data_IF_443704041030
#
_entry.id   IF_443704041030
#
_cell.length_a   1.000
_cell.length_b   1.000
_cell.length_c   1.000
_cell.angle_alpha   90.00
_cell.angle_beta   90.00
_cell.angle_gamma   90.00
#
_symmetry.space_group_name_H-M   'P 1'
#
loop_
_entity.id
_entity.type
_entity.pdbx_description
1 polymer ?
#
# COMPACT_ATOMS: atom_id res chain seq x y z
N UNK A 1 -0.82 -21.72 -18.64
CA UNK A 1 -1.72 -20.50 -18.31
C UNK A 1 -2.58 -21.00 -16.62
N UNK A 2 -2.54 -20.06 -15.30
CA UNK A 2 -3.27 -20.21 -14.46
C UNK A 2 -4.78 -20.90 -14.64
N UNK A 3 -5.75 -21.46 -14.04
CA UNK A 3 -7.15 -21.63 -14.52
C UNK A 3 -7.48 -20.68 -14.06
N UNK A 4 -7.69 -19.52 -14.14
CA UNK A 4 -8.77 -18.88 -14.32
C UNK A 4 -10.10 -19.42 -12.86
N UNK A 5 -10.11 -18.80 -11.35
CA UNK A 5 -10.84 -19.35 -10.86
C UNK A 5 -12.14 -18.52 -10.98
N UNK A 6 -12.99 -19.24 -11.46
CA UNK A 6 -14.43 -18.72 -11.71
C UNK A 6 -15.24 -19.72 -10.51
N UNK A 7 -15.43 -18.19 -9.75
CA UNK A 7 -16.83 -18.81 -8.56
C UNK A 7 -18.20 -18.54 -9.09
N UNK A 8 -18.89 -20.03 -9.34
CA UNK A 8 -20.21 -20.28 -9.98
C UNK A 8 -21.16 -19.75 -8.96
N UNK A 9 -20.70 -19.47 -8.06
CA UNK A 9 -21.62 -18.48 -7.07
C UNK A 9 -20.97 -17.74 -6.07
N UNK A 10 -20.17 -16.41 -6.39
CA UNK A 10 -19.81 -15.54 -5.26
C UNK A 10 -20.67 -15.51 -3.73
N UNK A 11 -19.77 -15.15 -2.76
CA UNK A 11 -20.79 -15.46 -1.68
C UNK A 11 -20.90 -13.67 -1.53
N UNK A 12 -21.74 -13.29 -0.70
CA UNK A 12 -22.40 -12.16 -0.87
C UNK A 12 -21.12 -10.87 -0.96
N UNK A 13 -20.04 -10.96 0.03
CA UNK A 13 -19.41 -10.17 0.17
C UNK A 13 -17.91 -10.13 -0.57
N UNK A 14 -17.70 -11.33 -1.24
CA UNK A 14 -16.95 -11.35 -2.32
C UNK A 14 -17.94 -10.54 -3.84
N UNK A 15 -18.92 -10.61 -3.75
CA UNK A 15 -19.71 -10.23 -5.30
C UNK A 15 -20.16 -8.87 -5.25
N UNK A 16 -20.38 -8.29 -3.44
CA UNK A 16 -20.25 -6.40 -2.95
C UNK A 16 -18.88 -6.00 -3.63
N UNK A 17 -17.49 -6.75 -3.01
CA UNK A 17 -16.78 -6.13 -3.23
C UNK A 17 -15.86 -6.26 -4.67
N UNK A 18 -16.07 -7.33 -5.38
CA UNK A 18 -16.39 -7.04 -7.15
C UNK A 18 -16.88 -5.95 -7.26
N UNK A 19 -18.39 -5.90 -7.22
CA UNK A 19 -19.13 -5.09 -7.92
C UNK A 19 -18.57 -3.56 -7.59
N UNK A 20 -18.05 -3.10 -6.12
CA UNK A 20 -17.77 -2.12 -6.13
C UNK A 20 -16.36 -1.95 -6.41
N UNK A 21 -15.46 -2.60 -6.38
CA UNK A 21 -14.03 -2.59 -7.83
C UNK A 21 -14.38 -2.44 -8.77
N UNK A 22 -15.46 -3.11 -9.94
CA UNK A 22 -15.77 -2.76 -11.09
C UNK A 22 -16.03 -1.30 -11.29
N UNK A 23 -17.12 -0.91 -10.13
CA UNK A 23 -17.81 0.61 -10.90
C UNK A 23 -16.78 1.62 -10.42
N UNK A 24 -15.80 1.38 -9.37
CA UNK A 24 -14.69 2.22 -8.57
C UNK A 24 -13.77 2.46 -9.81
N UNK A 25 -13.61 1.83 -10.60
CA UNK A 25 -12.37 1.52 -11.82
C UNK A 25 -13.15 1.64 -13.28
N UNK A 26 -14.82 1.75 -13.13
CA UNK A 26 -15.29 1.91 -14.44
C UNK A 26 -15.47 2.86 -15.07
N UNK A 27 -16.14 3.39 -15.81
CA UNK A 27 -16.48 4.88 -16.67
C UNK A 27 -16.92 5.87 -15.65
N UNK A 28 -16.60 7.22 -15.71
CA UNK A 28 -17.26 8.18 -14.65
C UNK A 28 -18.60 7.95 -14.10
N UNK A 29 -19.48 7.43 -14.80
CA UNK A 29 -21.21 7.30 -14.86
C UNK A 29 -21.68 6.08 -13.47
N UNK A 30 -20.17 5.27 -13.55
CA UNK A 30 -20.34 4.22 -12.67
C UNK A 30 -19.74 4.67 -11.24
N UNK A 31 -19.46 6.27 -11.02
CA UNK A 31 -18.49 6.54 -9.38
C UNK A 31 -20.01 6.74 -8.33
N UNK A 32 -20.64 7.08 -8.67
CA UNK A 32 -22.52 7.36 -7.87
C UNK A 32 -22.83 5.57 -7.81
N UNK A 33 -23.05 4.61 -8.47
CA UNK A 33 -23.33 3.43 -8.10
C UNK A 33 -21.90 2.61 -6.97
N UNK A 34 -20.81 2.89 -7.19
CA UNK A 34 -19.50 2.85 -6.60
C UNK A 34 -20.02 2.80 -5.03
N UNK A 35 -20.51 4.47 -4.90
CA UNK A 35 -20.59 4.52 -3.52
C UNK A 35 -21.78 3.89 -2.88
N UNK A 36 -22.60 3.40 -3.81
CA UNK A 36 -23.38 2.64 -3.32
C UNK A 36 -23.20 0.96 -2.49
N UNK A 37 -22.30 0.52 -3.81
CA UNK A 37 -21.73 -0.42 -2.92
C UNK A 37 -20.57 -0.64 -2.29
N UNK A 38 -19.85 0.32 -1.57
CA UNK A 38 -18.89 0.86 -1.12
C UNK A 38 -20.23 0.82 -0.04
N UNK A 39 -21.60 1.40 0.73
CA UNK A 39 -21.66 1.11 1.54
C UNK A 39 -22.42 -0.45 2.61
N UNK A 40 -22.49 -1.15 1.23
CA UNK A 40 -23.01 -2.11 0.88
C UNK A 40 -22.01 -3.38 1.75
N UNK A 41 -20.68 -2.81 1.17
CA UNK A 41 -19.62 -3.65 1.18
C UNK A 41 -19.24 -4.15 2.80
N UNK A 42 -19.45 -2.30 3.21
CA UNK A 42 -19.11 -2.08 5.07
C UNK A 42 -19.80 -2.79 5.67
N UNK A 43 -21.53 -2.72 5.05
CA UNK A 43 -22.58 -3.50 6.24
C UNK A 43 -22.22 -4.60 6.07
N UNK A 44 -21.92 -5.67 5.17
CA UNK A 44 -21.08 -6.76 5.09
C UNK A 44 -19.91 -7.32 5.84
N UNK A 45 -18.85 -6.35 5.70
CA UNK A 45 -18.04 -6.89 6.69
C UNK A 45 -18.27 -6.57 8.10
N UNK A 46 -19.10 -5.56 8.29
CA UNK A 46 -19.51 -5.10 10.02
C UNK A 46 -19.94 -6.61 10.56
N UNK A 47 -21.07 -6.98 9.57
CA UNK A 47 -21.98 -7.84 9.91
C UNK A 47 -21.06 -9.28 10.43
N UNK A 48 -20.26 -9.84 10.16
CA UNK A 48 -19.26 -10.78 10.28
C UNK A 48 -18.64 -10.62 11.89
N UNK A 49 -18.80 -9.46 12.39
CA UNK A 49 -18.87 -9.28 13.45
C UNK A 49 -20.18 -8.91 15.05
N UNK A 50 -21.17 -9.37 14.39
CA UNK A 50 -22.49 -9.37 14.72
C UNK A 50 -22.93 -11.14 14.99
N UNK A 51 -22.69 -11.32 16.55
CA UNK A 51 -23.33 -12.76 16.70
C UNK A 51 -24.91 -12.95 16.25
N UNK A 52 -24.54 -13.99 15.37
CA UNK A 52 -26.08 -14.38 15.11
C UNK A 52 -26.72 -13.92 13.88
N UNK A 53 -25.57 -12.77 12.96
CA UNK A 53 -25.57 -12.54 11.92
C UNK A 53 -26.00 -13.99 10.64
N UNK A 54 -26.92 -13.63 9.59
CA UNK A 54 -27.44 -14.19 8.30
C UNK A 54 -26.04 -14.70 7.56
N UNK A 55 -24.96 -13.41 7.30
CA UNK A 55 -23.66 -13.50 6.94
C UNK A 55 -22.52 -14.42 7.88
N UNK A 56 -22.76 -13.90 9.37
CA UNK A 56 -21.96 -14.77 10.02
C UNK A 56 -22.63 -16.49 10.60
N UNK A 57 -23.64 -16.98 10.18
CA UNK A 57 -23.80 -17.82 10.37
C UNK A 57 -22.80 -18.97 9.33
N UNK A 58 -22.32 -20.29 9.38
CA UNK A 58 -21.48 -20.59 9.39
C UNK A 58 -21.92 -21.50 8.41
N UNK A 59 -22.26 -21.53 7.10
CA UNK A 59 -22.63 -22.20 6.48
C UNK A 59 -22.05 -23.66 6.18
N UNK A 60 -22.41 -25.00 5.77
CA UNK A 60 -21.72 -25.83 5.84
C UNK A 60 -20.66 -26.31 5.27
N UNK A 61 -20.27 -25.91 4.27
CA UNK A 61 -19.36 -25.46 3.29
C UNK A 61 -18.43 -24.39 3.84
N UNK A 62 -17.35 -24.18 5.29
CA UNK A 62 -16.83 -23.43 5.86
C UNK A 62 -15.96 -23.02 5.00
N UNK A 63 -14.92 -23.60 4.67
CA UNK A 63 -13.25 -23.37 4.09
C UNK A 63 -13.82 -22.65 3.61
N UNK A 64 -14.98 -22.91 2.06
CA UNK A 64 -15.04 -21.76 0.86
C UNK A 64 -15.80 -20.22 0.75
N UNK A 65 -16.62 -20.24 2.10
CA UNK A 65 -16.94 -19.14 2.29
C UNK A 65 -16.00 -18.53 3.10
N UNK A 66 -15.13 -18.72 3.70
CA UNK A 66 -14.24 -18.42 4.43
C UNK A 66 -13.00 -17.36 3.43
N UNK A 67 -12.92 -18.49 2.59
CA UNK A 67 -11.65 -18.18 1.43
C UNK A 67 -12.33 -17.02 0.66
N UNK A 68 -13.73 -16.88 0.07
CA UNK A 68 -14.05 -16.08 -0.36
C UNK A 68 -14.50 -14.64 0.40
N UNK A 69 -14.72 -14.98 1.64
CA UNK A 69 -14.99 -13.49 2.31
C UNK A 69 -13.74 -12.53 2.66
N UNK A 70 -12.51 -13.64 2.53
CA UNK A 70 -11.05 -12.91 3.27
C UNK A 70 -10.34 -12.67 1.54
N UNK A 71 -10.93 -12.98 0.50
CA UNK A 71 -10.75 -12.68 -0.72
C UNK A 71 -11.26 -11.65 -1.48
N UNK A 72 -12.48 -11.27 -0.72
CA UNK A 72 -13.29 -9.85 -0.77
C UNK A 72 -13.06 -8.49 -0.14
N UNK A 73 -12.45 -9.07 0.87
CA UNK A 73 -11.71 -8.40 1.96
C UNK A 73 -10.43 -7.69 2.05
N UNK A 74 -9.65 -8.48 1.14
CA UNK A 74 -8.41 -8.00 0.18
C UNK A 74 -9.16 -7.39 -0.77
N UNK A 75 -9.37 -7.90 -1.77
CA UNK A 75 -9.86 -7.49 -2.90
C UNK A 75 -10.61 -5.93 -2.74
N UNK A 76 -11.27 -5.38 -1.98
CA UNK A 76 -11.72 -4.11 -1.35
C UNK A 76 -10.48 -2.98 -0.57
N UNK A 77 -9.59 -3.61 0.56
CA UNK A 77 -8.66 -3.07 1.00
C UNK A 77 -7.85 -2.54 0.17
N UNK A 78 -7.63 -3.37 -1.11
CA UNK A 78 -6.41 -2.89 -2.18
C UNK A 78 -6.96 -1.51 -2.67
N UNK A 79 -7.81 -1.40 -2.94
CA UNK A 79 -8.31 -0.22 -3.17
C UNK A 79 -9.10 0.89 -2.10
N UNK A 80 -9.13 0.53 -1.15
CA UNK A 80 -9.57 1.32 0.31
C UNK A 80 -8.53 1.91 1.04
N UNK A 81 -7.45 1.26 1.33
CA UNK A 81 -6.40 1.30 2.27
C UNK A 81 -5.92 2.66 2.58
N UNK A 82 -5.57 3.36 1.31
CA UNK A 82 -5.26 4.80 1.45
C UNK A 82 -6.55 5.80 1.37
N UNK A 83 -7.28 5.68 1.46
CA UNK A 83 -8.76 6.20 1.78
C UNK A 83 -9.66 6.17 3.06
N UNK A 84 -9.71 4.74 3.54
CA UNK A 84 -10.19 4.22 4.56
C UNK A 84 -9.56 3.72 5.62
N UNK A 85 -9.48 4.53 6.93
CA UNK A 85 -8.39 4.40 8.20
C UNK A 85 -9.02 2.67 8.61
N UNK A 86 -10.04 2.70 8.78
CA UNK A 86 -10.99 1.67 9.19
C UNK A 86 -10.27 0.09 8.15
N UNK A 87 -9.93 0.15 6.86
CA UNK A 87 -8.89 -0.76 5.99
C UNK A 87 -8.21 -1.99 7.17
N UNK A 88 -7.46 -1.33 8.36
CA UNK A 88 -6.76 -2.21 9.23
C UNK A 88 -7.58 -2.95 10.04
N UNK A 89 -8.74 -2.42 10.77
CA UNK A 89 -10.10 -3.55 11.43
C UNK A 89 -10.40 -4.71 9.95
N UNK A 90 -10.43 -4.21 9.09
CA UNK A 90 -10.80 -5.28 7.98
C UNK A 90 -9.24 -6.64 7.58
N UNK A 91 -8.73 -5.52 7.59
CA UNK A 91 -7.18 -6.71 8.05
C UNK A 91 -7.29 -7.53 8.91
N UNK A 92 -7.59 -6.62 10.07
CA UNK A 92 -7.54 -7.92 11.07
C UNK A 92 -8.60 -9.21 11.18
N UNK A 93 -9.66 -8.85 10.57
CA UNK A 93 -10.80 -9.64 10.40
C UNK A 93 -10.44 -11.03 9.43
N UNK A 94 -9.58 -10.33 8.45
CA UNK A 94 -9.43 -11.01 7.57
C UNK A 94 -7.95 -12.01 8.05
N UNK A 95 -7.77 -11.65 9.33
CA UNK A 95 -6.57 -12.84 9.39
C UNK A 95 -6.93 -13.17 10.66
N UNK A 96 -7.82 -12.92 10.88
CA UNK A 96 -9.29 -14.32 12.24
C UNK A 96 -9.44 -15.09 11.24
N UNK A 97 -10.04 -14.66 10.53
CA UNK A 97 -10.61 -15.89 9.43
C UNK A 97 -9.69 -16.71 8.92
N UNK A 98 -8.38 -16.44 8.16
CA UNK A 98 -7.38 -17.20 8.35
C UNK A 98 -6.83 -18.24 8.99
N UNK A 99 -6.75 -17.94 10.53
CA UNK A 99 -6.51 -18.56 11.54
C UNK A 99 -7.82 -19.70 12.14
N UNK A 100 -8.97 -19.66 11.62
CA UNK A 100 -9.86 -20.21 12.24
C UNK A 100 -10.06 -21.48 10.77
N UNK A 101 -9.82 -21.08 9.78
CA UNK A 101 -10.52 -21.85 8.65
C UNK A 101 -9.41 -22.23 7.72
N UNK A 102 -8.46 -21.86 7.98
CA UNK A 102 -7.38 -22.57 7.10
C UNK A 102 -6.71 -23.69 7.25
N UNK A 103 -6.77 -24.99 6.26
CA UNK A 103 -6.47 -26.16 6.51
C UNK A 103 -5.27 -26.13 7.28
N UNK A 104 -5.34 -27.21 8.02
CA UNK A 104 -4.45 -27.66 8.92
C UNK A 104 -3.51 -28.67 8.13
N UNK A 105 -3.68 -29.28 6.87
CA UNK A 105 -2.88 -30.50 6.33
C UNK A 105 -2.47 -29.31 4.97
N UNK A 106 -1.45 -29.93 4.54
CA UNK A 106 -0.67 -29.34 3.57
C UNK A 106 -1.56 -29.92 2.32
N UNK A 107 -1.97 -29.42 1.57
CA UNK A 107 -2.91 -30.05 0.31
C UNK A 107 -2.31 -29.32 -0.54
N UNK A 108 -2.74 -29.64 -2.25
CA UNK A 108 -2.76 -28.81 -2.89
C UNK A 108 -3.42 -27.34 -3.45
N UNK A 109 -4.66 -27.89 -1.70
CA UNK A 109 -5.21 -26.28 -1.52
C UNK A 109 -4.67 -25.04 -0.99
N UNK A 110 -3.63 -25.72 -0.03
CA UNK A 110 -2.42 -24.72 0.73
C UNK A 110 -1.79 -23.58 0.22
N UNK A 111 -1.82 -23.93 -1.55
CA UNK A 111 -0.87 -22.82 -1.95
C UNK A 111 -2.05 -22.17 -2.14
N UNK A 112 -3.46 -22.13 -2.21
CA UNK A 112 -4.16 -21.28 -2.87
C UNK A 112 -4.33 -19.85 -1.25
N UNK A 113 -4.12 -20.78 -0.40
CA UNK A 113 -4.35 -20.19 0.88
C UNK A 113 -3.13 -19.41 1.42
N UNK A 114 -1.96 -20.12 1.11
CA UNK A 114 -0.66 -18.95 0.97
C UNK A 114 -1.07 -17.91 -0.33
N UNK A 115 -1.50 -18.04 -1.08
CA UNK A 115 -1.27 -16.54 -1.78
C UNK A 115 -2.29 -15.45 -1.04
N UNK A 116 -3.28 -16.25 -0.46
CA UNK A 116 -4.50 -15.45 0.21
C UNK A 116 -3.57 -14.52 1.48
N UNK A 117 -2.76 -15.84 2.22
CA UNK A 117 -2.23 -14.95 3.07
C UNK A 117 -1.38 -13.97 2.98
N UNK A 118 -0.41 -14.10 1.69
CA UNK A 118 0.35 -13.55 0.81
C UNK A 118 -0.10 -11.80 0.86
N UNK A 119 -1.33 -12.32 0.17
CA UNK A 119 -2.61 -10.72 -0.04
C UNK A 119 -2.58 -9.96 1.33
N UNK A 120 -3.02 -10.57 2.35
CA UNK A 120 -3.42 -10.06 3.82
C UNK A 120 -2.28 -9.28 3.96
N UNK A 121 -1.04 -10.03 3.82
CA UNK A 121 0.10 -9.26 4.71
C UNK A 121 0.83 -8.51 3.39
N UNK A 122 0.63 -8.62 2.45
CA UNK A 122 0.85 -6.76 1.40
C UNK A 122 -0.03 -6.24 1.86
N UNK A 123 -1.08 -6.47 2.30
CA UNK A 123 -2.41 -5.16 2.41
C UNK A 123 -2.29 -4.57 3.81
N UNK A 124 -1.72 -5.62 4.65
CA UNK A 124 -1.37 -5.21 6.36
C UNK A 124 -0.01 -4.05 6.42
N UNK A 125 1.00 -4.57 5.38
CA UNK A 125 2.13 -3.77 5.26
C UNK A 125 2.28 -2.64 4.36
N UNK A 126 1.50 -2.48 3.09
CA UNK A 126 1.04 -1.15 2.36
C UNK A 126 0.25 0.38 3.56
N UNK A 127 -0.68 -0.81 4.04
CA UNK A 127 -1.94 0.32 4.90
C UNK A 127 -1.00 0.71 6.26
N UNK A 128 0.24 -0.25 6.64
CA UNK A 128 0.94 0.36 8.05
C UNK A 128 1.81 1.15 7.43
N UNK A 129 2.12 1.10 6.40
CA UNK A 129 3.82 1.88 5.58
C UNK A 129 2.72 3.10 5.63
N UNK A 130 1.48 3.98 5.24
CA UNK A 130 0.85 4.96 5.22
C UNK A 130 0.45 5.59 6.44
N UNK A 131 0.13 5.00 6.99
CA UNK A 131 0.22 5.52 8.71
C UNK A 131 1.03 5.24 9.88
N UNK A 132 2.51 4.85 9.19
CA UNK A 132 3.17 4.35 10.03
C UNK A 132 3.12 3.86 11.06
N UNK A 133 2.65 2.82 11.38
CA UNK A 133 1.84 2.07 12.29
C UNK A 133 2.51 0.51 12.61
N UNK A 134 2.41 -0.24 13.47
CA UNK A 134 3.06 -1.65 13.66
C UNK A 134 1.99 -2.37 12.60
N UNK A 135 2.72 -3.02 11.67
CA UNK A 135 2.06 -4.25 11.06
C UNK A 135 1.07 -5.39 11.77
N UNK A 136 -0.08 -5.78 11.95
CA UNK A 136 -0.91 -6.39 12.49
C UNK A 136 -0.30 -7.68 12.48
N UNK A 137 -0.41 -8.33 10.97
CA UNK A 137 -0.04 -9.70 10.79
C UNK A 137 1.45 -10.22 11.12
N UNK A 138 1.97 -11.23 12.11
CA UNK A 138 2.73 -11.31 12.17
C UNK A 138 3.80 -11.94 10.94
N UNK A 139 5.28 -11.80 10.91
CA UNK A 139 5.97 -12.19 9.52
C UNK A 139 5.73 -13.59 8.83
N UNK A 140 6.15 -14.53 10.01
CA UNK A 140 5.81 -15.67 9.77
C UNK A 140 4.91 -16.06 10.79
N UNK A 141 4.20 -16.71 9.52
CA UNK A 141 2.63 -17.82 9.92
C UNK A 141 2.77 -18.67 11.05
N UNK A 142 1.14 -18.36 12.21
CA UNK A 142 1.82 -19.67 13.25
C UNK A 142 0.93 -21.02 12.75
N UNK A 143 0.60 -20.95 11.11
CA UNK A 143 0.29 -22.27 10.80
C UNK A 143 1.02 -22.77 9.69
N UNK A 144 1.07 -24.32 10.23
CA UNK A 144 2.64 -25.13 9.46
C UNK A 144 2.12 -24.90 7.88
N UNK A 145 0.86 -24.79 6.89
CA UNK A 145 0.80 -25.10 6.07
C UNK A 145 0.95 -23.66 5.30
N UNK A 146 0.65 -22.53 5.85
CA UNK A 146 1.38 -21.08 5.16
C UNK A 146 2.59 -20.90 5.42
N UNK A 147 3.15 -21.72 6.23
CA UNK A 147 4.86 -21.02 6.38
C UNK A 147 5.37 -20.61 4.87
N UNK A 148 6.39 -20.06 4.88
CA UNK A 148 6.79 -19.86 3.85
C UNK A 148 8.41 -20.04 4.14
N UNK A 149 9.14 -20.16 2.69
CA UNK A 149 10.81 -19.84 3.16
C UNK A 149 11.26 -18.99 3.49
N UNK A 150 12.50 -19.22 4.40
CA UNK A 150 13.35 -17.98 4.49
C UNK A 150 14.01 -17.44 3.55
N UNK A 151 14.35 -17.95 1.97
CA UNK A 151 14.59 -17.81 1.39
C UNK A 151 13.29 -16.81 -0.01
N UNK A 152 12.32 -17.51 0.74
CA UNK A 152 11.59 -16.36 -0.29
C UNK A 152 11.47 -14.93 -0.09
N UNK A 153 12.02 -14.16 -1.23
CA UNK A 153 12.07 -12.77 -1.32
C UNK A 153 10.73 -11.79 -1.09
N UNK A 154 9.75 -12.21 -1.06
CA UNK A 154 8.43 -11.81 -0.24
C UNK A 154 8.59 -11.85 1.30
N UNK A 155 9.07 -13.20 1.80
CA UNK A 155 9.00 -12.70 2.81
C UNK A 155 10.13 -11.80 3.62
N UNK A 156 11.11 -11.99 2.82
CA UNK A 156 12.72 -10.87 3.40
C UNK A 156 12.11 -9.54 3.23
N UNK A 157 11.56 -9.17 1.90
CA UNK A 157 10.89 -7.75 1.86
C UNK A 157 9.98 -7.33 2.93
N UNK A 158 9.06 -7.98 3.57
CA UNK A 158 7.97 -8.24 4.95
C UNK A 158 8.71 -8.14 6.08
N UNK A 159 9.62 -8.55 6.07
CA UNK A 159 10.40 -8.86 7.52
C UNK A 159 11.36 -7.14 7.79
N UNK A 160 11.84 -6.93 6.61
CA UNK A 160 12.66 -5.64 6.73
C UNK A 160 11.28 -4.24 6.91
N UNK A 161 10.57 -4.58 5.73
CA UNK A 161 9.14 -3.43 6.12
C UNK A 161 8.81 -3.49 7.40
N UNK A 162 8.19 -4.33 8.09
CA UNK A 162 7.94 -4.82 9.15
C UNK A 162 8.65 -4.16 10.71
N UNK A 163 9.74 -4.61 10.33
CA UNK A 163 11.03 -4.24 11.77
C UNK A 163 10.81 -2.79 11.80
N UNK A 164 11.49 -2.03 10.18
CA UNK A 164 11.35 -0.61 9.98
C UNK A 164 10.63 0.20 10.68
N UNK A 165 8.80 -0.33 10.57
CA UNK A 165 7.84 0.04 10.55
C UNK A 165 7.38 0.29 12.43
N UNK A 166 7.86 -0.72 12.96
CA UNK A 166 7.65 -0.89 14.29
C UNK A 166 8.22 0.28 14.92
N UNK A 167 9.90 0.42 14.57
CA UNK A 167 10.80 1.26 15.22
C UNK A 167 9.67 2.96 15.29
N UNK A 168 8.67 2.94 14.23
CA UNK A 168 8.10 4.42 13.96
C UNK A 168 6.75 3.89 14.72
N UNK A 169 5.94 2.98 15.46
CA UNK A 169 5.13 3.24 15.90
C UNK A 169 5.05 3.72 17.20
N UNK A 170 3.82 4.46 16.86
CA UNK A 170 3.43 5.44 18.45
C UNK A 170 4.78 6.47 18.32
N UNK A 171 5.37 7.03 17.52
CA UNK A 171 5.82 8.08 17.68
C UNK A 171 5.30 9.42 17.19
N UNK A 172 4.33 9.07 16.60
CA UNK A 172 3.73 11.00 16.12
C UNK A 172 3.69 11.49 15.07
N UNK A 173 4.80 10.81 14.24
CA UNK A 173 5.66 11.48 13.24
C UNK A 173 4.19 11.89 12.00
N UNK A 174 4.13 12.70 11.26
CA UNK A 174 3.59 13.02 10.21
C UNK A 174 3.29 12.11 9.39
N UNK A 175 2.49 11.33 8.68
CA UNK A 175 2.23 10.56 7.78
C UNK A 175 2.43 10.76 6.65
N UNK A 176 1.93 9.65 5.69
CA UNK A 176 1.65 9.98 4.26
C UNK A 176 -0.22 10.12 4.44
N UNK A 177 -0.74 9.85 5.18
CA UNK A 177 -1.89 9.77 5.20
C UNK A 177 -2.32 11.20 6.03
N UNK A 178 -1.87 11.60 7.08
CA UNK A 178 -2.01 12.98 7.64
C UNK A 178 -2.33 14.03 6.54
N UNK A 179 -0.95 14.20 5.52
CA UNK A 179 -0.69 14.32 4.37
C UNK A 179 -1.50 14.72 3.18
N UNK A 180 -1.99 13.67 3.11
CA UNK A 180 -3.31 13.58 2.12
C UNK A 180 -4.42 14.07 2.53
N UNK A 181 -5.07 13.79 3.97
CA UNK A 181 -6.23 14.10 4.40
C UNK A 181 -5.97 15.25 4.87
N UNK A 182 -5.07 16.11 4.72
CA UNK A 182 -5.00 17.34 5.42
C UNK A 182 -5.29 17.78 7.00
N UNK A 183 -5.34 16.01 7.94
CA UNK A 183 -5.33 16.15 9.18
C UNK A 183 -3.69 16.64 10.00
N UNK A 184 -2.90 17.45 9.42
CA UNK A 184 -1.91 18.14 10.11
C UNK A 184 -2.64 18.48 11.13
N UNK A 185 -2.87 18.54 11.98
CA UNK A 185 -3.36 18.83 13.18
C UNK A 185 -2.43 20.36 13.62
N UNK A 186 -2.76 21.75 13.93
CA UNK A 186 -2.51 22.77 14.37
C UNK A 186 -2.13 22.27 15.50
N UNK A 187 -2.06 21.10 16.41
CA UNK A 187 -2.06 20.67 17.77
C UNK A 187 -0.76 20.02 17.32
N UNK A 188 -0.12 19.62 16.49
CA UNK A 188 1.46 18.89 16.31
C UNK A 188 2.45 19.89 16.72
N UNK A 189 2.25 21.37 16.91
CA UNK A 189 3.30 22.31 17.65
C UNK A 189 3.90 21.70 19.09
N UNK A 190 3.54 20.63 19.50
CA UNK A 190 4.18 19.12 20.40
C UNK A 190 4.82 18.04 19.63
N UNK A 191 5.32 18.01 18.99
CA UNK A 191 6.92 17.66 19.00
C UNK A 191 7.47 16.79 18.92
N UNK A 192 6.58 15.75 18.00
CA UNK A 192 7.83 14.69 18.19
C UNK A 192 8.82 14.70 17.04
N UNK A 193 9.96 15.54 17.18
CA UNK A 193 10.79 15.52 16.15
C UNK A 193 11.63 14.54 15.29
N UNK A 194 11.89 14.09 14.75
CA UNK A 194 12.84 13.51 13.43
C UNK A 194 14.22 13.24 14.64
N UNK A 195 14.57 12.15 14.98
CA UNK A 195 15.95 12.30 15.63
C UNK A 195 17.14 11.57 14.93
N UNK A 196 18.13 11.65 15.35
CA UNK A 196 19.58 11.36 14.75
C UNK A 196 19.01 9.62 14.91
N UNK A 197 18.66 9.00 15.59
CA UNK A 197 18.43 7.32 15.82
C UNK A 197 17.35 7.13 14.80
N UNK A 198 15.96 7.74 14.50
CA UNK A 198 15.23 7.69 13.23
C UNK A 198 16.31 7.96 12.17
N UNK A 199 16.75 8.66 11.74
CA UNK A 199 17.56 8.89 11.07
C UNK A 199 18.86 7.76 10.62
N UNK A 200 19.18 7.47 10.86
CA UNK A 200 20.04 6.19 11.16
C UNK A 200 18.67 4.85 10.52
N UNK A 201 18.33 4.71 11.55
CA UNK A 201 17.11 3.90 11.24
C UNK A 201 16.65 3.94 9.79
N UNK A 202 16.16 4.66 8.92
CA UNK A 202 15.71 5.51 7.92
C UNK A 202 17.23 4.81 6.78
N UNK A 203 18.00 5.34 7.09
CA UNK A 203 18.94 5.19 6.52
C UNK A 203 19.73 3.60 6.69
N UNK A 204 19.52 2.85 6.99
CA UNK A 204 19.89 1.17 7.03
C UNK A 204 19.15 0.61 6.82
N UNK A 205 17.79 1.32 7.18
CA UNK A 205 16.61 0.23 5.84
C UNK A 205 16.33 0.59 4.64
N UNK A 206 16.85 1.52 4.42
CA UNK A 206 16.76 2.07 2.59
C UNK A 206 18.24 1.28 2.10
N UNK A 207 19.40 1.15 2.95
CA UNK A 207 20.40 0.10 2.41
C UNK A 207 19.95 -1.12 2.52
N UNK A 208 19.33 -1.77 3.10
CA UNK A 208 18.44 -3.26 3.50
C UNK A 208 17.86 -3.89 2.26
N UNK A 209 17.23 -2.76 2.11
CA UNK A 209 16.53 -2.69 0.83
C UNK A 209 16.98 -2.74 -0.60
N UNK A 210 18.24 -1.96 -0.91
CA UNK A 210 19.44 -2.00 -2.06
C UNK A 210 20.21 -3.15 -1.81
N UNK A 211 20.50 -3.64 -0.73
CA UNK A 211 20.93 -5.12 -0.54
C UNK A 211 20.25 -6.44 -1.28
N UNK A 212 18.71 -6.21 -0.57
CA UNK A 212 18.24 -7.29 -1.17
C UNK A 212 17.77 -7.29 -2.43
N UNK A 213 17.98 -5.92 -3.08
CA UNK A 213 17.47 -6.29 -4.27
C UNK A 213 18.71 -6.75 -5.36
N UNK A 214 20.09 -6.50 -4.91
CA UNK A 214 21.40 -6.53 -5.48
C UNK A 214 21.15 -8.06 -5.31
N UNK A 215 20.85 -8.57 -4.28
CA UNK A 215 20.88 -10.17 -3.86
C UNK A 215 19.45 -11.04 -4.91
N UNK A 216 18.76 -10.36 -4.93
CA UNK A 216 17.17 -10.73 -6.01
C UNK A 216 18.00 -10.90 -7.35
N UNK A 217 18.19 -10.24 -7.94
CA UNK A 217 19.05 -9.71 -9.05
C UNK A 217 19.57 -10.72 -9.47
N UNK A 218 20.55 -11.40 -8.30
CA UNK A 218 21.84 -12.13 -8.60
C UNK A 218 21.33 -13.77 -8.38
N UNK A 219 20.06 -14.10 -7.45
CA UNK A 219 19.69 -15.14 -7.59
C UNK A 219 18.19 -15.39 -8.43
N UNK A 220 18.05 -14.71 -9.76
CA UNK A 220 16.53 -14.40 -10.30
C UNK A 220 16.65 -15.57 -11.82
N UNK A 221 16.52 -16.98 -11.81
CA UNK A 221 16.13 -17.10 -13.19
C UNK A 221 14.63 -17.01 -13.32
N UNK A 222 14.25 -16.28 -12.69
CA UNK A 222 12.69 -15.59 -13.43
C UNK A 222 12.61 -14.99 -14.21
N UNK A 223 11.24 -14.81 -14.83
CA UNK A 223 11.20 -14.00 -15.84
C UNK A 223 10.79 -12.58 -16.50
N UNK A 224 11.28 -12.42 -17.65
CA UNK A 224 11.85 -10.61 -17.32
C UNK A 224 10.03 -9.73 -16.68
N UNK A 225 8.97 -10.46 -16.91
CA UNK A 225 7.86 -9.79 -16.30
C UNK A 225 7.74 -9.90 -14.73
N UNK A 226 8.50 -11.40 -14.03
CA UNK A 226 8.72 -10.96 -12.65
C UNK A 226 9.94 -10.15 -11.66
N UNK A 227 10.75 -10.35 -12.53
CA UNK A 227 11.88 -9.30 -12.35
C UNK A 227 11.00 -8.16 -12.50
N UNK A 228 10.54 -7.36 -13.02
CA UNK A 228 10.00 -6.20 -13.17
C UNK A 228 8.91 -5.88 -12.40
N UNK A 229 7.92 -6.59 -11.71
CA UNK A 229 7.20 -6.99 -10.40
C UNK A 229 7.90 -6.18 -9.34
N UNK A 230 8.92 -7.14 -8.94
CA UNK A 230 10.24 -7.29 -7.92
C UNK A 230 10.45 -5.66 -8.06
N UNK A 231 10.65 -5.25 -8.95
CA UNK A 231 11.71 -4.01 -9.11
C UNK A 231 10.71 -2.92 -8.61
N UNK A 232 9.61 -2.75 -9.63
CA UNK A 232 8.25 -2.08 -9.05
C UNK A 232 8.51 -1.67 -7.77
N UNK A 233 8.21 -3.43 -7.09
CA UNK A 233 7.94 -3.07 -5.33
C UNK A 233 9.11 -2.32 -4.82
N UNK A 234 10.44 -3.01 -5.06
CA UNK A 234 11.25 -2.55 -4.79
C UNK A 234 11.26 -0.14 -4.55
N UNK A 235 11.36 -0.14 -5.83
CA UNK A 235 11.06 1.35 -6.19
C UNK A 235 10.27 2.01 -5.28
N UNK A 236 8.94 1.30 -4.76
CA UNK A 236 8.04 2.03 -4.31
C UNK A 236 8.41 1.89 -2.66
N UNK A 237 9.10 0.86 -1.79
CA UNK A 237 8.96 0.52 -0.81
C UNK A 237 9.99 1.51 -0.17
N UNK A 238 11.27 1.27 -1.41
CA UNK A 238 12.55 2.61 -1.17
C UNK A 238 12.02 4.26 -1.14
N UNK A 239 10.91 4.46 -1.95
CA UNK A 239 10.35 6.06 -1.90
C UNK A 239 9.38 5.95 -0.31
N UNK A 240 7.99 5.16 0.01
CA UNK A 240 7.75 4.59 1.17
C UNK A 240 9.14 5.09 2.62
N UNK A 241 9.83 4.46 2.71
CA UNK A 241 11.00 4.07 3.37
C UNK A 241 11.57 5.93 3.70
N UNK A 242 12.38 6.57 2.28
CA UNK A 242 12.93 8.07 2.26
C UNK A 242 12.11 9.05 2.77
N UNK A 243 10.19 8.97 1.98
CA UNK A 243 9.85 9.74 2.39
C UNK A 243 9.48 9.89 4.53
N UNK A 244 9.70 9.01 4.79
CA UNK A 244 9.78 9.60 6.51
C UNK A 244 10.66 10.62 6.57
N UNK A 245 11.31 11.28 5.86
CA UNK A 245 12.05 12.56 6.16
C UNK A 245 11.28 13.68 5.88
N UNK A 246 10.48 13.81 4.73
CA UNK A 246 9.49 14.44 4.39
C UNK A 246 8.25 14.99 5.17
N UNK A 247 7.80 13.32 5.57
CA UNK A 247 6.13 14.21 6.54
C UNK A 247 7.21 15.00 8.10
N UNK A 248 8.12 14.12 8.84
CA UNK A 248 8.66 14.09 9.87
C UNK A 248 9.17 15.90 9.77
N UNK A 249 9.20 16.64 8.60
CA UNK A 249 9.93 18.17 8.28
C UNK A 249 8.77 18.90 8.28
N UNK A 250 7.74 18.88 8.22
CA UNK A 250 6.43 19.59 7.75
C UNK A 250 6.26 19.94 6.13
N UNK A 251 6.67 18.73 5.73
CA UNK A 251 6.32 18.87 3.91
C UNK A 251 7.39 19.74 3.46
N UNK A 252 8.55 19.87 4.26
CA UNK A 252 9.53 20.83 3.40
C UNK A 252 10.38 19.71 3.03
N UNK A 253 10.82 19.04 2.21
CA UNK A 253 11.70 18.29 1.74
C UNK A 253 13.35 19.10 1.74
N UNK A 254 12.89 20.40 0.97
CA UNK A 254 14.39 21.07 1.09
C UNK A 254 14.76 22.33 1.81
N UNK A 255 13.84 22.06 2.93
CA UNK A 255 14.52 23.12 3.83
C UNK A 255 16.05 22.67 4.66
N UNK A 256 16.32 22.95 5.09
CA UNK A 256 18.38 23.17 5.80
C UNK A 256 18.09 22.06 6.70
N UNK A 257 16.99 21.48 7.08
CA UNK A 257 17.13 20.76 8.02
C UNK A 257 17.19 19.28 7.29
N UNK A 258 17.03 18.82 5.90
CA UNK A 258 17.63 17.75 5.13
C UNK A 258 18.94 18.09 4.79
N UNK A 259 20.14 16.90 4.75
CA UNK A 259 21.42 16.88 4.38
C UNK A 259 20.84 16.53 2.62
N UNK A 260 21.82 17.36 1.84
CA UNK A 260 21.83 17.37 0.12
C UNK A 260 21.62 15.70 -0.42
N UNK A 261 22.39 15.09 0.43
CA UNK A 261 22.58 13.68 0.03
C UNK A 261 20.94 12.73 0.14
N UNK A 262 20.39 13.33 1.51
CA UNK A 262 19.35 12.89 1.85
C UNK A 262 18.12 13.52 0.62
N UNK A 263 18.04 14.45 0.70
CA UNK A 263 17.53 15.64 -0.83
C UNK A 263 17.43 14.64 -1.80
N UNK A 264 19.10 14.67 -2.81
CA UNK A 264 19.43 13.87 -3.65
C UNK A 264 19.00 12.75 -3.69
N UNK A 265 18.61 11.78 -2.86
CA UNK A 265 18.31 10.43 -2.81
C UNK A 265 16.69 10.46 -2.48
N UNK A 266 16.02 11.29 -1.85
CA UNK A 266 14.58 11.19 -2.32
C UNK A 266 14.03 11.28 -3.28
N UNK A 267 14.60 12.37 -4.25
CA UNK A 267 14.56 12.92 -5.25
C UNK A 267 14.35 12.33 -6.47
N UNK A 268 15.88 11.37 -6.65
CA UNK A 268 16.01 10.15 -7.27
C UNK A 268 15.03 9.05 -7.21
N UNK A 269 14.78 8.86 -6.06
CA UNK A 269 13.93 7.82 -6.00
C UNK A 269 12.38 8.01 -6.14
N UNK A 270 11.70 9.68 -6.01
CA UNK A 270 10.94 9.62 -7.13
C UNK A 270 10.51 9.94 -7.91
N UNK A 271 11.74 10.12 -8.94
CA UNK A 271 11.53 10.48 -10.40
C UNK A 271 12.03 8.72 -10.82
N UNK A 272 12.36 8.12 -10.35
CA UNK A 272 12.80 6.50 -10.51
C UNK A 272 10.99 6.02 -10.23
N UNK A 273 10.50 5.86 -8.96
CA UNK A 273 8.55 6.13 -9.52
C UNK A 273 8.21 6.31 -10.32
N UNK A 274 8.13 7.85 -11.14
CA UNK A 274 7.35 8.43 -11.93
C UNK A 274 7.87 7.68 -13.29
N UNK A 275 8.81 7.23 -13.25
CA UNK A 275 9.52 6.74 -14.27
C UNK A 275 9.45 5.59 -14.91
N UNK A 276 8.92 4.77 -13.65
CA UNK A 276 8.89 3.19 -13.71
C UNK A 276 7.33 3.04 -14.20
N UNK A 277 6.48 3.97 -13.70
CA UNK A 277 4.94 4.25 -13.82
C UNK A 277 4.61 4.70 -15.10
N UNK A 278 5.06 5.33 -16.41
CA UNK A 278 4.94 5.96 -17.16
C UNK A 278 4.21 5.99 -18.37
N UNK A 279 4.40 4.45 -18.58
CA UNK A 279 3.24 3.83 -19.37
C UNK A 279 3.11 2.11 -18.53
N UNK A 280 2.99 2.22 -17.62
CA UNK A 280 2.23 1.20 -16.63
C UNK A 280 0.90 1.02 -16.59
N UNK A 281 -0.11 0.50 -17.51
CA UNK A 281 -1.49 0.40 -17.02
C UNK A 281 -1.78 -0.88 -16.39
N UNK A 282 -0.64 -1.30 -15.79
CA UNK A 282 -0.93 -2.42 -14.44
C UNK A 282 -0.92 -2.08 -13.02
N UNK A 283 -1.17 -0.52 -12.72
CA UNK A 283 -1.54 -0.44 -11.58
C UNK A 283 -3.32 -0.51 -11.07
N UNK A 284 -3.36 -1.14 -9.77
CA UNK A 284 -4.42 -1.67 -9.39
C UNK A 284 -4.73 -1.40 -8.20
N UNK A 285 -4.04 -0.89 -7.28
CA UNK A 285 -4.14 -0.88 -6.14
C UNK A 285 -4.41 0.83 -5.54
N UNK A 286 -4.89 1.19 -4.47
CA UNK A 286 -4.88 2.93 -4.56
C UNK A 286 -3.82 3.03 -3.73
N UNK A 287 -2.85 2.44 -2.95
CA UNK A 287 -1.14 2.66 -2.31
C UNK A 287 -0.34 2.40 -3.48
N UNK A 288 -0.31 1.91 -4.76
CA UNK A 288 0.36 2.46 -5.77
C UNK A 288 -0.08 4.20 -6.17
N UNK A 289 -1.37 4.14 -6.29
CA UNK A 289 -1.70 5.45 -6.66
C UNK A 289 -0.91 6.70 -5.67
N UNK A 290 -0.89 6.41 -4.52
CA UNK A 290 -0.98 7.84 -3.48
C UNK A 290 0.78 7.68 -4.10
N UNK A 291 1.33 6.66 -3.96
CA UNK A 291 3.45 6.35 -3.91
C UNK A 291 2.95 7.18 -5.53
N UNK A 292 2.86 7.06 -6.18
CA UNK A 292 2.98 7.84 -7.52
C UNK A 292 2.84 9.33 -7.28
N UNK A 293 1.28 9.62 -6.88
CA UNK A 293 1.11 10.92 -6.37
C UNK A 293 2.02 11.62 -5.41
N UNK A 294 2.62 10.73 -4.39
CA UNK A 294 3.46 11.52 -3.55
C UNK A 294 4.90 11.71 -3.94
N UNK A 295 5.42 10.57 -5.69
CA UNK A 295 6.45 10.99 -6.14
C UNK A 295 6.51 12.40 -6.95
N UNK A 296 4.97 12.55 -7.10
CA UNK A 296 4.83 13.50 -8.21
C UNK A 296 4.97 15.16 -7.49
N UNK A 297 4.21 14.72 -6.20
CA UNK A 297 4.93 16.27 -5.58
C UNK A 297 6.23 16.27 -4.90
N UNK A 298 6.79 15.28 -4.52
CA UNK A 298 8.52 15.43 -4.47
C UNK A 298 9.28 15.94 -5.37
N UNK A 299 8.65 15.97 -6.49
CA UNK A 299 9.19 16.14 -7.47
C UNK A 299 8.98 17.48 -8.22
N UNK A 300 7.94 17.95 -8.00
CA UNK A 300 7.10 18.94 -8.23
C UNK A 300 8.02 20.30 -7.33
N UNK A 301 7.63 19.78 -5.71
CA UNK A 301 8.83 20.80 -4.62
C UNK A 301 10.08 21.18 -4.92
N UNK A 302 10.83 19.79 -5.75
CA UNK A 302 12.44 19.62 -5.86
C UNK A 302 12.95 20.81 -6.68
N UNK A 303 11.43 21.13 -7.93
CA UNK A 303 12.08 22.08 -9.12
C UNK A 303 11.29 23.19 -8.29
N UNK A 304 10.81 23.37 -7.47
CA UNK A 304 10.20 24.77 -6.96
C UNK A 304 11.43 24.95 -6.29
N UNK A 305 11.88 24.62 -5.09
CA UNK A 305 12.86 24.62 -4.32
C UNK A 305 14.13 25.02 -4.42
N UNK A 306 14.65 24.96 -6.20
CA UNK A 306 16.02 24.68 -6.91
C UNK A 306 17.01 23.53 -6.50
N UNK A 307 16.24 22.79 -6.10
CA UNK A 307 17.35 21.41 -5.61
C UNK A 307 17.12 20.70 -7.25
N UNK A 308 16.96 21.42 -7.89
CA UNK A 308 16.74 20.24 -9.02
C UNK A 308 18.39 20.28 -10.07
N UNK A 309 18.45 19.53 -11.26
CA UNK A 309 19.41 19.25 -12.21
C UNK A 309 19.67 20.54 -12.69
N UNK A 310 20.61 21.35 -13.30
CA UNK A 310 19.99 22.29 -14.17
C UNK A 310 19.03 21.88 -15.61
N UNK A 311 18.87 20.92 -16.04
CA UNK A 311 18.05 20.60 -16.71
C UNK A 311 16.54 20.18 -15.98
N UNK A 312 15.52 21.21 -15.61
CA UNK A 312 14.52 21.09 -15.05
C UNK A 312 13.67 21.29 -16.66
N UNK A 313 14.29 21.14 -17.94
CA UNK A 313 12.99 20.72 -18.33
C UNK A 313 13.04 18.86 -18.55
N UNK A 314 13.57 17.92 -18.08
CA UNK A 314 12.94 16.50 -18.13
C UNK A 314 12.23 16.31 -16.79
N UNK A 315 12.25 17.13 -15.60
CA UNK A 315 11.11 16.53 -14.91
C UNK A 315 10.16 17.30 -15.32
N UNK A 316 9.35 17.96 -15.73
CA UNK A 316 8.24 18.53 -16.32
C UNK A 316 7.25 17.48 -17.14
N UNK A 317 8.40 16.64 -17.52
CA UNK A 317 8.10 15.96 -19.10
C UNK A 317 7.38 14.76 -18.47
N UNK A 318 7.94 14.30 -16.97
CA UNK A 318 7.40 12.84 -16.49
C UNK A 318 6.40 13.57 -15.81
N UNK A 319 6.17 14.37 -14.96
CA UNK A 319 4.90 14.44 -14.45
C UNK A 319 4.11 14.80 -15.51
N UNK A 320 4.06 15.77 -16.30
CA UNK A 320 2.86 15.58 -17.75
C UNK A 320 2.46 14.29 -18.02
N UNK A 321 3.08 13.48 -18.62
CA UNK A 321 2.89 11.77 -19.23
C UNK A 321 2.08 11.40 -18.29
N UNK A 322 2.33 10.91 -16.64
CA UNK A 322 1.15 10.12 -16.08
C UNK A 322 -0.39 10.53 -16.12
N UNK A 323 -0.85 9.52 -16.59
CA UNK A 323 -2.44 9.75 -17.05
C UNK A 323 -3.07 11.11 -16.45
N UNK A 324 -3.35 12.09 -16.74
CA UNK A 324 -3.77 13.35 -16.13
C UNK A 324 -5.21 12.79 -15.21
N UNK A 325 -6.13 11.78 -15.43
CA UNK A 325 -7.27 11.42 -15.16
C UNK A 325 -6.44 10.79 -13.45
N UNK A 326 -5.62 10.28 -13.12
CA UNK A 326 -5.25 9.03 -12.06
C UNK A 326 -4.69 10.48 -11.42
N UNK A 327 -3.95 11.10 -11.69
CA UNK A 327 -3.35 12.34 -10.54
C UNK A 327 -4.56 13.35 -10.40
N UNK A 328 -5.38 13.54 -11.23
CA UNK A 328 -6.38 14.99 -11.07
C UNK A 328 -7.47 14.30 -10.10
N UNK A 329 -8.10 12.83 -10.65
CA UNK A 329 -8.54 12.42 -9.73
C UNK A 329 -8.43 12.04 -8.07
N UNK A 330 -7.27 11.62 -8.14
CA UNK A 330 -6.56 11.72 -6.74
C UNK A 330 -6.13 12.84 -5.54
N UNK A 331 -6.46 13.88 -6.82
CA UNK A 331 -5.64 15.64 -6.35
C UNK A 331 -7.00 16.10 -6.11
N UNK A 332 -8.39 15.73 -7.18
CA UNK A 332 -9.83 16.39 -6.80
C UNK A 332 -10.44 15.58 -5.66
N UNK A 333 -10.30 14.55 -5.46
CA UNK A 333 -10.66 13.50 -4.63
C UNK A 333 -10.57 13.64 -3.36
N UNK A 334 -9.18 13.97 -3.00
CA UNK A 334 -8.38 14.92 -1.43
C UNK A 334 -8.52 16.17 -1.58
N UNK A 335 -9.19 17.15 -2.50
CA UNK A 335 -9.09 18.36 -2.21
C UNK A 335 -7.99 19.10 -2.14
N UNK A 336 -7.30 18.55 -3.13
CA UNK A 336 -5.64 19.46 -2.88
C UNK A 336 -6.11 20.58 -4.30
N UNK A 337 -6.85 20.35 -5.07
CA UNK A 337 -6.98 21.43 -6.37
C UNK A 337 -7.61 22.45 -5.83
N UNK A 338 -8.82 22.48 -4.68
CA UNK A 338 -9.54 23.73 -3.82
C UNK A 338 -8.21 24.66 -3.18
N UNK A 339 -7.45 24.16 -2.56
CA UNK A 339 -6.96 24.95 -2.30
C UNK A 339 -5.40 25.90 -2.91
N UNK A 340 -5.07 25.34 -4.30
CA UNK A 340 -3.92 25.99 -4.89
C UNK A 340 -4.66 27.13 -5.78
N UNK A 341 -5.59 26.95 -5.87
CA UNK A 341 -6.67 28.04 -6.89
C UNK A 341 -7.10 29.30 -6.29
N UNK A 342 -6.85 29.34 -4.86
CA UNK A 342 -7.00 30.55 -4.30
C UNK A 342 -5.56 31.12 -3.05
N UNK A 343 -4.60 30.97 -4.03
CA UNK A 343 -3.40 31.84 -3.76
C UNK A 343 -2.88 32.11 -4.85
#
# INVERSE_FOLDING_TARGET
MPRKQTFSAPKPLLLASILYCSSLRGPPEMEEIAHHYFVVLCNAIAQLCIPGSEIGMVPLDTEEWAFQTILGIVIAGLLTEAIVRETGLWISIAYRLIMEHCPAHVEETSREWRKLFSGVQIMDLEHASLHLSCPVIPIASPLPGLQTSHRDQLYRLSRMMHTGLTHFTGRGLPTIWSCFTGQVSATAHTTNKLTAIDAAVIRDWARQLDEWLVEFSADSEGSPEDLRVVFRQYVLHRLVVLSIYHPARGFDPWSNSITPQEQHELLLSARATLKLHLHDNTIWSNWDLVMITWAALIVLQGIEGGAGEPDGKVSWFYVFQIPQLTVTQILTTYGFISKCSNK
#
